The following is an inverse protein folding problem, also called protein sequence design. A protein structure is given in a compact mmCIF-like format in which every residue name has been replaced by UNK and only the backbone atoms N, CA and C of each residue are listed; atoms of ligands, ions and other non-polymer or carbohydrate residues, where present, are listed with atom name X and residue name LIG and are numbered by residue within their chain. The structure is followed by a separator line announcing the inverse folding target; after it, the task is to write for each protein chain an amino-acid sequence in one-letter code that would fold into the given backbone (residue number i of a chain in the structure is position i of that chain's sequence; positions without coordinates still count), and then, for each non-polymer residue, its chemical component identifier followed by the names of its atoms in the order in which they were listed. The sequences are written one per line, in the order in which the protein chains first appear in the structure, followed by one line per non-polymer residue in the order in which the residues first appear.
data_IF_852807531442
#
_entry.id   IF_852807531442
#
_cell.length_a   1.000
_cell.length_b   1.000
_cell.length_c   1.000
_cell.angle_alpha   90.00
_cell.angle_beta   90.00
_cell.angle_gamma   90.00
#
_symmetry.space_group_name_H-M   'P 1'
#
loop_
_entity.id
_entity.type
_entity.pdbx_description
1 polymer ?
#
# COMPACT_ATOMS: atom_id res chain seq x y z
N UNK A 1 7.85 6.53 -10.75
CA UNK A 1 6.68 5.81 -11.66
C UNK A 1 5.61 5.17 -10.67
N UNK A 2 5.01 5.58 -10.64
CA UNK A 2 4.12 5.75 -8.90
C UNK A 2 3.15 3.87 -8.49
N UNK A 3 3.56 3.03 -7.72
CA UNK A 3 3.22 2.07 -7.48
C UNK A 3 1.31 2.13 -6.79
N UNK A 4 0.65 1.13 -6.79
CA UNK A 4 -0.58 1.26 -6.03
C UNK A 4 -0.25 -0.46 -5.61
N UNK A 5 -0.30 -0.13 -4.32
CA UNK A 5 -0.77 -1.50 -3.97
C UNK A 5 -2.05 -1.56 -3.37
N UNK A 6 -2.77 -2.74 -3.58
CA UNK A 6 -4.22 -3.57 -3.05
C UNK A 6 -3.63 -3.75 -1.46
N UNK A 7 -4.39 -3.56 -0.40
CA UNK A 7 -4.15 -3.98 0.96
C UNK A 7 -5.15 -5.51 0.76
N UNK A 8 -4.99 -6.18 1.78
CA UNK A 8 -5.60 -7.07 1.89
C UNK A 8 -7.82 -6.55 2.33
N UNK A 9 -8.41 -7.46 1.63
CA UNK A 9 -9.71 -7.10 1.60
C UNK A 9 -10.04 -7.17 3.20
N UNK A 10 -11.06 -6.04 3.69
CA UNK A 10 -11.44 -5.75 5.42
C UNK A 10 -10.40 -5.48 5.85
N UNK A 11 -9.25 -5.20 6.03
CA UNK A 11 -8.60 -3.63 6.71
C UNK A 11 -8.92 -3.43 7.36
N UNK A 12 -8.73 -3.47 8.79
CA UNK A 12 -9.22 -2.35 9.79
C UNK A 12 -8.45 -0.88 9.55
N UNK A 13 -9.03 0.01 9.85
CA UNK A 13 -8.67 1.33 9.41
C UNK A 13 -7.25 1.77 10.50
N UNK A 14 -7.47 1.21 11.80
CA UNK A 14 -6.66 0.95 12.64
C UNK A 14 -5.10 0.19 12.14
N UNK A 15 -5.59 -0.96 11.38
CA UNK A 15 -4.32 -1.39 10.65
C UNK A 15 -3.76 -1.01 9.75
N UNK A 16 -4.22 -0.14 8.75
CA UNK A 16 -3.95 0.90 7.56
C UNK A 16 -2.56 2.14 8.46
N UNK A 17 -3.62 2.44 9.03
CA UNK A 17 -3.27 3.81 9.45
C UNK A 17 -1.51 3.38 10.68
N UNK A 18 -1.09 2.17 10.89
CA UNK A 18 -0.55 1.60 11.67
C UNK A 18 0.18 1.56 10.68
N UNK A 19 0.53 1.16 9.18
CA UNK A 19 1.39 0.77 8.33
C UNK A 19 1.29 2.48 7.51
N UNK A 20 0.59 2.95 7.36
CA UNK A 20 0.72 4.21 7.11
C UNK A 20 2.08 5.01 7.91
N UNK A 21 1.73 5.42 9.43
CA UNK A 21 2.96 5.85 10.08
C UNK A 21 3.76 4.92 9.95
N UNK A 22 4.31 3.76 9.70
CA UNK A 22 5.10 2.75 9.65
C UNK A 22 6.29 3.38 8.40
N UNK A 23 5.49 3.72 7.04
CA UNK A 23 5.62 4.23 6.30
C UNK A 23 6.74 5.28 6.30
N UNK A 24 5.98 6.57 6.99
CA UNK A 24 6.37 7.71 7.55
C UNK A 24 7.82 7.65 7.74
N UNK A 25 8.19 6.69 8.59
CA UNK A 25 9.10 6.63 9.52
C UNK A 25 10.33 5.86 8.84
N UNK A 26 10.30 5.01 7.73
CA UNK A 26 11.03 4.17 6.99
C UNK A 26 10.77 4.14 5.60
N UNK A 27 9.87 5.12 4.90
CA UNK A 27 9.79 4.99 3.50
C UNK A 27 10.86 6.14 3.25
N UNK A 28 11.49 5.81 1.75
CA UNK A 28 12.38 7.04 0.92
C UNK A 28 11.45 7.69 0.46
N UNK A 29 9.92 7.49 -0.29
CA UNK A 29 9.56 8.35 -1.04
C UNK A 29 8.31 8.62 -0.33
N UNK A 30 7.85 9.61 -1.46
CA UNK A 30 6.28 9.66 -1.00
C UNK A 30 5.38 8.65 -1.30
N UNK A 31 4.26 8.60 -0.33
CA UNK A 31 3.54 7.15 0.41
C UNK A 31 2.01 7.99 0.18
N UNK A 32 0.98 7.54 -0.26
CA UNK A 32 -0.61 7.89 0.13
C UNK A 32 -0.97 6.93 0.44
N UNK A 33 -2.06 6.76 1.53
CA UNK A 33 -3.00 5.91 1.86
C UNK A 33 -4.08 6.65 1.18
N UNK A 34 -4.77 5.78 0.44
CA UNK A 34 -6.12 5.58 -0.24
C UNK A 34 -7.00 4.44 0.13
N UNK A 35 -8.50 5.04 0.45
CA UNK A 35 -9.83 4.30 0.64
C UNK A 35 -10.41 4.11 -0.96
N UNK A 36 -10.66 2.91 -1.39
CA UNK A 36 -11.33 2.63 -2.88
C UNK A 36 -12.65 1.69 -2.15
N UNK A 37 -14.10 1.91 -1.87
CA UNK A 37 -14.84 1.03 -0.91
C UNK A 37 -14.33 0.49 -0.05
N UNK A 38 -14.71 -0.64 0.32
CA UNK A 38 -14.16 -1.81 1.25
C UNK A 38 -12.72 -1.89 1.10
N UNK A 39 -11.83 -1.46 0.50
CA UNK A 39 -10.45 -1.63 0.24
C UNK A 39 -9.40 -0.65 0.35
N UNK A 40 -8.25 -0.79 1.04
CA UNK A 40 -7.61 0.21 1.08
C UNK A 40 -6.11 0.37 0.44
N UNK A 41 -5.36 1.48 -0.15
CA UNK A 41 -4.48 0.71 -1.19
C UNK A 41 -3.53 1.79 -0.62
N UNK A 42 -2.12 1.46 -0.62
CA UNK A 42 -1.46 2.33 -0.37
C UNK A 42 -0.46 2.80 -2.44
N UNK A 43 -0.58 3.52 -2.34
CA UNK A 43 0.45 4.43 -3.57
C UNK A 43 1.77 4.62 -3.10
N UNK A 44 2.69 4.30 -3.60
CA UNK A 44 4.11 4.53 -3.04
C UNK A 44 4.57 5.26 -4.50
N UNK A 45 5.25 6.09 -4.48
CA UNK A 45 6.05 6.96 -5.50
C UNK A 45 7.47 5.93 -5.78
N UNK A 46 8.37 5.53 -4.65
CA UNK A 46 9.39 4.96 -4.90
C UNK A 46 9.16 2.97 -5.11
N UNK A 47 9.54 2.06 -6.18
CA UNK A 47 10.15 0.47 -6.47
C UNK A 47 10.35 -0.17 -4.71
N UNK A 48 11.20 0.53 -3.96
CA UNK A 48 12.06 0.11 -2.94
C UNK A 48 10.98 0.07 -1.86
N UNK A 49 10.22 1.56 -1.55
CA UNK A 49 8.87 1.21 -0.15
C UNK A 49 8.19 -0.05 -0.71
N UNK A 50 8.05 -0.30 -1.88
CA UNK A 50 6.61 -1.67 -2.27
C UNK A 50 7.09 -2.65 -1.95
N UNK A 51 8.57 -3.08 -2.25
CA UNK A 51 9.57 -3.99 -2.00
C UNK A 51 9.65 -3.89 -0.09
N UNK A 52 9.56 -3.04 0.27
CA UNK A 52 9.77 -3.01 2.07
C UNK A 52 8.44 -3.37 2.36
N UNK A 53 7.46 -2.53 2.04
CA UNK A 53 5.98 -3.52 2.60
C UNK A 53 5.62 -4.73 2.17
N UNK A 54 6.21 -5.02 1.26
CA UNK A 54 5.72 -6.99 0.97
C UNK A 54 6.91 -7.06 1.78
N UNK A 55 8.17 -7.21 2.27
CA UNK A 55 9.07 -7.91 2.83
C UNK A 55 8.09 -8.07 4.31
N UNK A 56 8.24 -6.83 4.80
CA UNK A 56 7.73 -6.15 6.34
C UNK A 56 6.15 -6.60 6.58
N UNK A 57 5.60 -6.57 5.87
CA UNK A 57 3.92 -7.05 5.75
C UNK A 57 3.21 -7.75 4.71
N UNK A 58 4.22 -9.20 4.45
CA UNK A 58 3.41 -9.55 3.20
C UNK A 58 1.77 -10.27 3.96
N UNK A 59 1.58 -10.45 5.30
CA UNK A 59 0.17 -11.13 5.39
C UNK A 59 -1.03 -9.54 5.17
N UNK A 60 -0.55 -8.46 5.10
CA UNK A 60 -1.37 -7.04 4.51
C UNK A 60 -1.37 -7.37 2.99
N UNK A 61 -0.46 -7.80 2.46
CA UNK A 61 -0.31 -8.22 0.79
C UNK A 61 -0.73 -8.94 0.42
N UNK A 62 -1.32 -10.19 1.31
CA UNK A 62 -1.40 -11.76 0.73
C UNK A 62 -2.43 -12.10 -0.41
N UNK A 63 -3.12 -11.16 -0.59
CA UNK A 63 -4.46 -11.11 -1.67
C UNK A 63 -3.60 -9.90 -2.80
N UNK A 64 -3.44 -8.95 -2.33
CA UNK A 64 -2.92 -7.52 -2.59
C UNK A 64 -2.67 -7.49 -4.12
N UNK A 65 -3.45 -6.92 -5.05
CA UNK A 65 -2.68 -7.36 -6.73
C UNK A 65 -2.07 -5.81 -6.64
N UNK A 66 -0.79 -6.15 -7.07
CA UNK A 66 0.16 -4.48 -7.76
C UNK A 66 -0.35 -3.92 -8.78
N UNK A 67 -0.72 -2.53 -8.98
CA UNK A 67 -0.99 -2.03 -10.32
C UNK A 67 -0.19 -0.73 -10.06
N UNK A 68 0.00 -0.73 -11.15
CA UNK A 68 0.60 0.60 -11.77
C UNK A 68 -0.67 1.74 -12.36
N UNK A 69 -0.12 2.57 -12.68
CA UNK A 69 -1.13 3.93 -12.73
C UNK A 69 -2.05 3.62 -13.91
N UNK A 70 -1.21 2.60 -14.61
CA UNK A 70 -1.85 2.07 -15.90
C UNK A 70 -3.14 1.41 -15.77
N UNK A 71 -3.35 0.13 -15.32
CA UNK A 71 -3.94 -0.96 -14.58
C UNK A 71 -4.68 -0.65 -13.11
N UNK A 72 -5.12 0.58 -12.55
CA UNK A 72 -5.55 0.29 -11.35
C UNK A 72 -7.44 0.74 -12.14
N UNK A 73 -8.19 -0.26 -11.29
CA UNK A 73 -9.39 -0.31 -12.15
C UNK A 73 -9.99 0.86 -10.61
N UNK A 74 -10.59 1.87 -11.29
CA UNK A 74 -11.31 2.84 -10.74
C UNK A 74 -12.47 2.57 -10.29
#
# INVERSE_FOLDING_TARGET
MNQKIALVANISQKTALRLHRYLMDFSDGTHRLLWSGDRAYIEVECPRDAELIQREFPRLMRDGARYTGATFPW
#
